data_IF_589484533820
#
_entry.id   IF_589484533820
#
_cell.length_a   1.000
_cell.length_b   1.000
_cell.length_c   1.000
_cell.angle_alpha   90.00
_cell.angle_beta   90.00
_cell.angle_gamma   90.00
#
_symmetry.space_group_name_H-M   'P 1'
#
loop_
_entity.id
_entity.type
_entity.pdbx_description
1 polymer ?
#
# COMPACT_ATOMS: atom_id res chain seq x y z
N UNK A 1 -0.31 -9.04 -10.98
CA UNK A 1 0.30 -8.07 -12.23
C UNK A 1 0.74 -7.23 -11.01
N UNK A 2 2.05 -6.88 -10.65
CA UNK A 2 2.78 -6.10 -10.20
C UNK A 2 3.37 -4.86 -10.14
N UNK A 3 3.35 -3.82 -9.09
CA UNK A 3 4.09 -2.56 -9.73
C UNK A 3 5.53 -2.94 -8.99
N UNK A 4 6.89 -2.53 -10.19
CA UNK A 4 8.10 -2.23 -9.17
C UNK A 4 8.72 -0.74 -9.34
N UNK A 5 8.69 -0.75 -7.92
CA UNK A 5 9.68 0.64 -7.68
C UNK A 5 10.59 0.75 -6.99
N UNK A 6 12.04 1.00 -7.87
CA UNK A 6 13.37 1.22 -7.20
C UNK A 6 14.11 2.33 -7.92
N UNK A 7 14.96 2.24 -6.93
CA UNK A 7 16.13 3.56 -6.96
C UNK A 7 15.43 4.99 -7.05
N UNK A 8 14.10 5.38 -6.02
CA UNK A 8 13.42 6.55 -6.80
C UNK A 8 12.46 6.83 -5.36
N UNK A 9 12.66 7.97 -4.47
CA UNK A 9 11.78 8.55 -3.44
C UNK A 9 10.23 8.70 -4.23
N UNK A 10 9.32 8.23 -3.70
CA UNK A 10 8.48 8.53 -4.24
C UNK A 10 7.37 10.04 -3.63
N UNK A 11 6.58 10.86 -4.56
CA UNK A 11 6.31 11.57 -3.88
C UNK A 11 4.88 11.74 -2.56
N UNK A 12 4.68 12.16 -2.23
CA UNK A 12 3.86 11.77 -0.83
C UNK A 12 2.01 11.68 -1.66
N UNK A 13 1.74 10.91 -1.50
CA UNK A 13 -0.07 10.68 -2.55
C UNK A 13 0.11 10.18 -3.38
N UNK A 14 1.42 9.66 -3.88
CA UNK A 14 1.27 8.82 -5.63
C UNK A 14 0.53 7.50 -5.46
N UNK A 15 -0.26 7.76 -6.20
CA UNK A 15 -0.55 6.28 -7.18
C UNK A 15 0.27 5.80 -7.65
N UNK A 16 0.32 4.31 -7.90
CA UNK A 16 1.10 3.67 -8.80
C UNK A 16 -0.13 2.65 -9.15
N UNK A 17 0.23 3.16 -10.81
CA UNK A 17 -0.72 1.48 -11.61
C UNK A 17 -0.01 0.17 -11.47
N UNK A 18 -0.77 -1.05 -11.41
CA UNK A 18 -0.67 -2.30 -11.44
C UNK A 18 0.20 -2.36 -13.02
N UNK A 19 1.26 -3.24 -12.69
CA UNK A 19 2.16 -3.36 -14.10
C UNK A 19 3.16 -2.35 -14.35
N UNK A 20 3.18 -1.42 -13.62
CA UNK A 20 4.08 -0.39 -13.85
C UNK A 20 5.70 -0.37 -13.33
N UNK A 21 6.73 0.42 -14.19
CA UNK A 21 8.10 0.33 -13.50
C UNK A 21 8.27 1.45 -13.26
N UNK A 22 8.76 1.77 -12.04
CA UNK A 22 8.88 3.33 -11.60
C UNK A 22 10.31 2.97 -11.35
N UNK A 23 11.38 3.49 -11.83
CA UNK A 23 12.57 4.10 -11.89
C UNK A 23 13.42 5.49 -11.99
N UNK A 24 14.32 6.21 -11.85
CA UNK A 24 15.01 6.95 -11.62
C UNK A 24 14.86 7.80 -12.97
N UNK A 25 14.75 7.27 -14.01
CA UNK A 25 14.56 8.10 -15.03
C UNK A 25 13.30 7.90 -15.23
N UNK A 26 12.00 7.68 -14.53
CA UNK A 26 10.67 7.82 -14.45
C UNK A 26 10.48 9.43 -14.13
N UNK A 27 9.05 9.73 -15.23
CA UNK A 27 8.56 11.27 -14.94
C UNK A 27 7.66 11.11 -13.47
N UNK A 28 8.13 11.13 -12.48
CA UNK A 28 6.93 10.92 -10.86
C UNK A 28 5.73 11.84 -11.18
N UNK A 29 6.21 13.28 -12.21
CA UNK A 29 5.06 13.82 -12.11
C UNK A 29 3.65 14.11 -12.99
N UNK A 30 4.09 12.28 -13.52
CA UNK A 30 3.33 12.47 -14.39
C UNK A 30 2.04 11.24 -13.38
N UNK A 31 2.44 10.77 -12.52
CA UNK A 31 1.55 9.58 -11.38
C UNK A 31 0.17 10.89 -11.29
N UNK A 32 -0.75 9.86 -11.03
CA UNK A 32 -1.94 10.72 -10.31
C UNK A 32 -1.56 10.80 -8.69
N UNK A 33 -2.36 11.55 -8.18
CA UNK A 33 -2.84 11.50 -6.33
C UNK A 33 -3.43 10.24 -6.36
N UNK A 34 -3.08 9.87 -5.12
CA UNK A 34 -4.09 8.87 -4.71
C UNK A 34 -5.72 8.90 -5.00
N UNK A 35 -6.51 8.39 -5.07
CA UNK A 35 -8.07 9.07 -4.82
C UNK A 35 -8.65 8.64 -3.20
N UNK A 36 -9.44 9.21 -2.72
CA UNK A 36 -10.35 8.61 -1.29
C UNK A 36 -10.29 7.17 -0.82
N UNK A 37 -10.72 6.53 -2.11
CA UNK A 37 -11.68 5.58 -1.97
C UNK A 37 -10.05 4.40 -2.14
N UNK A 38 -9.32 4.83 -2.58
CA UNK A 38 -7.96 3.97 -2.46
C UNK A 38 -7.36 3.80 -1.26
N UNK A 39 -7.46 5.19 -0.62
CA UNK A 39 -6.79 5.36 0.88
C UNK A 39 -7.65 4.61 1.42
N UNK A 40 -8.72 5.06 1.72
CA UNK A 40 -10.30 4.38 2.93
C UNK A 40 -9.73 2.87 2.44
N UNK A 41 -9.98 2.32 1.34
CA UNK A 41 -9.60 0.96 1.00
C UNK A 41 -8.49 0.70 2.37
N UNK A 42 -6.66 0.92 2.20
CA UNK A 42 -5.76 0.67 2.56
C UNK A 42 -5.72 1.13 3.86
N UNK A 43 -6.83 1.95 5.21
CA UNK A 43 -7.08 1.92 6.27
C UNK A 43 -7.78 0.50 6.72
N UNK A 44 -9.03 0.04 5.42
CA UNK A 44 -9.73 -0.58 6.61
C UNK A 44 -8.77 -2.04 6.21
N UNK A 45 -7.51 -2.40 5.23
CA UNK A 45 -7.09 -3.43 5.16
C UNK A 45 -5.81 -3.03 6.59
N UNK A 46 -5.42 -2.09 6.96
CA UNK A 46 -4.94 -2.23 8.33
C UNK A 46 -5.63 -2.65 8.98
N UNK A 47 -6.70 -2.21 9.92
CA UNK A 47 -7.59 -2.14 10.40
C UNK A 47 -7.52 -3.90 10.98
N UNK A 48 -8.01 -4.44 9.53
CA UNK A 48 -8.44 -5.69 8.95
C UNK A 48 -7.46 -6.60 10.33
N UNK A 49 -5.90 -6.53 9.61
CA UNK A 49 -4.51 -7.07 9.81
C UNK A 49 -4.48 -6.81 11.33
N UNK A 50 -4.39 -6.08 11.80
CA UNK A 50 -4.82 -5.79 13.54
C UNK A 50 -5.41 -6.89 14.06
N UNK A 51 -7.01 -6.28 13.90
CA UNK A 51 -8.15 -7.56 14.35
C UNK A 51 -7.49 -9.16 14.05
N UNK A 52 -7.14 -9.53 13.16
CA UNK A 52 -6.09 -10.59 12.88
C UNK A 52 -4.93 -11.15 14.08
N UNK A 53 -4.38 -10.10 14.37
CA UNK A 53 -3.37 -10.24 14.94
C UNK A 53 -3.98 -10.51 16.41
N UNK A 54 -4.78 -9.54 16.79
CA UNK A 54 -5.47 -9.98 18.19
C UNK A 54 -6.05 -10.85 18.10
N UNK A 55 -7.05 -11.47 17.50
CA UNK A 55 -7.53 -12.52 17.25
C UNK A 55 -6.75 -13.87 17.25
N UNK A 56 -5.30 -14.00 16.62
CA UNK A 56 -4.78 -14.72 16.99
C UNK A 56 -3.84 -15.03 18.36
N UNK A 57 -3.63 -13.91 18.51
CA UNK A 57 -3.15 -13.62 20.05
C UNK A 57 -4.37 -14.09 21.10
N UNK A 58 -5.30 -14.15 21.04
CA UNK A 58 -6.12 -14.65 21.89
C UNK A 58 -6.48 -15.96 22.27
N UNK A 59 -6.27 -16.62 20.71
CA UNK A 59 -5.77 -18.29 20.48
C UNK A 59 -5.21 -18.85 21.07
N UNK A 60 -3.82 -18.21 21.50
CA UNK A 60 -2.85 -18.62 21.44
C UNK A 60 -2.42 -18.71 23.12
N UNK A 61 -3.14 -18.01 24.04
CA UNK A 61 -3.84 -17.97 25.07
C UNK A 61 -4.60 -18.52 25.08
N UNK A 62 -4.87 -19.12 24.68
CA UNK A 62 -6.47 -20.38 25.11
C UNK A 62 -6.09 -21.91 25.26
N UNK A 63 -4.37 -22.08 25.27
CA UNK A 63 -3.65 -23.35 25.08
C UNK A 63 -2.19 -23.34 26.39
#
# INVERSE_FOLDING_TARGET
YNAVVDGVTLPENTYIPSTERVGPDSDLKSYSKVDPASLQFSEEVASTNVKLVEGYQLLRNEF
#
